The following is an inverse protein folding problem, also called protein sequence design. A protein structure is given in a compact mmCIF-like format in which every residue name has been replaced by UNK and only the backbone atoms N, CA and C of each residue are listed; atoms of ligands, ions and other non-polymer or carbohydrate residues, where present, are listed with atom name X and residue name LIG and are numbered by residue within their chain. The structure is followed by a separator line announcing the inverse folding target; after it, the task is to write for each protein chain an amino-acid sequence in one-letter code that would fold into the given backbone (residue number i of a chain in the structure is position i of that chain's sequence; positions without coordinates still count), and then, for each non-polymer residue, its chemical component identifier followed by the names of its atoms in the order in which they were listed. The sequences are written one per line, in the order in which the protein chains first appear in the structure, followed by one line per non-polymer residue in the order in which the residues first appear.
data_IF_726459125621
#
_entry.id   IF_726459125621
#
_cell.length_a   1.000
_cell.length_b   1.000
_cell.length_c   1.000
_cell.angle_alpha   90.00
_cell.angle_beta   90.00
_cell.angle_gamma   90.00
#
_symmetry.space_group_name_H-M   'P 1'
#
loop_
_entity.id
_entity.type
_entity.pdbx_description
1 polymer ?
#
# COMPACT_ATOMS: atom_id res chain seq x y z
N UNK A 1 -19.78 -6.60 11.87
CA UNK A 1 -21.06 -6.41 11.64
C UNK A 1 -21.50 -8.10 12.51
N UNK A 2 -21.79 -9.08 11.43
CA UNK A 2 -22.49 -10.24 12.23
C UNK A 2 -21.65 -10.93 13.06
N UNK A 3 -20.36 -11.32 13.52
CA UNK A 3 -19.58 -11.58 14.92
C UNK A 3 -19.86 -10.81 15.64
N UNK A 4 -20.49 -9.37 15.64
CA UNK A 4 -20.69 -8.43 16.68
C UNK A 4 -22.06 -8.76 17.40
N UNK A 5 -23.15 -8.86 16.18
CA UNK A 5 -24.49 -9.30 16.79
C UNK A 5 -24.87 -10.72 17.53
N UNK A 6 -23.96 -11.96 16.87
CA UNK A 6 -23.88 -13.23 17.63
C UNK A 6 -23.41 -12.97 18.83
N UNK A 7 -22.24 -11.95 19.34
CA UNK A 7 -21.79 -12.17 20.64
C UNK A 7 -20.57 -12.42 20.91
N UNK A 8 -19.76 -12.71 19.56
CA UNK A 8 -18.09 -13.42 19.29
C UNK A 8 -17.28 -12.42 20.12
N UNK A 9 -17.70 -10.92 20.39
CA UNK A 9 -16.97 -10.15 20.79
C UNK A 9 -17.18 -9.90 22.58
N UNK A 10 -17.84 -11.03 23.16
CA UNK A 10 -18.32 -10.96 24.53
C UNK A 10 -18.73 -9.37 24.86
N UNK A 11 -19.13 -8.53 24.49
CA UNK A 11 -19.89 -7.03 24.80
C UNK A 11 -18.42 -6.14 24.79
N UNK A 12 -18.00 -6.45 24.19
CA UNK A 12 -16.21 -5.41 24.25
C UNK A 12 -17.02 -4.61 22.86
N UNK A 13 -16.23 -3.45 23.06
CA UNK A 13 -16.65 -2.14 21.99
C UNK A 13 -16.25 -2.80 20.71
N UNK A 14 -16.59 -3.11 19.41
CA UNK A 14 -16.07 -3.09 17.91
C UNK A 14 -15.24 -1.89 17.82
N UNK A 15 -14.37 -1.84 16.90
CA UNK A 15 -13.66 -1.07 16.42
C UNK A 15 -12.72 -1.64 15.36
N UNK A 16 -12.34 -0.08 14.18
CA UNK A 16 -11.37 -0.57 13.29
C UNK A 16 -10.48 -1.09 13.46
N UNK A 17 -9.66 -0.71 14.38
CA UNK A 17 -8.07 -0.89 15.08
C UNK A 17 -8.72 -1.96 16.62
N UNK A 18 -8.58 -2.77 16.83
CA UNK A 18 -8.14 -4.19 15.93
C UNK A 18 -9.00 -4.78 14.97
N UNK A 19 -10.57 -5.40 14.90
CA UNK A 19 -10.85 -5.57 14.74
C UNK A 19 -11.66 -5.88 13.37
N UNK A 20 -11.50 -4.85 13.13
CA UNK A 20 -11.80 -4.40 11.29
C UNK A 20 -10.39 -4.87 10.61
N UNK A 21 -8.98 -4.27 11.13
CA UNK A 21 -7.71 -4.77 10.94
C UNK A 21 -7.28 -6.04 10.53
N UNK A 22 -7.60 -7.07 11.86
CA UNK A 22 -7.77 -8.06 12.19
C UNK A 22 -8.14 -9.35 11.32
N UNK A 23 -9.63 -8.72 10.70
CA UNK A 23 -10.23 -9.60 9.82
C UNK A 23 -9.60 -9.36 8.25
N UNK A 24 -9.34 -8.44 8.04
CA UNK A 24 -8.90 -7.95 6.46
C UNK A 24 -7.31 -8.62 6.99
N UNK A 25 -6.19 -8.70 7.56
CA UNK A 25 -5.01 -9.46 7.71
C UNK A 25 -5.62 -11.27 7.79
N UNK A 26 -6.33 -11.44 8.31
CA UNK A 26 -7.03 -12.95 8.36
C UNK A 26 -7.09 -13.44 6.97
N UNK A 27 -7.99 -12.39 6.50
CA UNK A 27 -8.55 -12.90 4.53
C UNK A 27 -7.00 -13.29 4.08
N UNK A 28 -6.32 -12.03 4.19
CA UNK A 28 -4.60 -12.31 3.62
C UNK A 28 -4.16 -14.12 4.05
N UNK A 29 -3.82 -13.95 5.57
CA UNK A 29 -3.36 -15.28 5.68
C UNK A 29 -3.94 -16.37 5.17
N UNK A 30 -5.69 -16.28 5.04
CA UNK A 30 -6.28 -17.20 4.63
C UNK A 30 -6.61 -18.17 3.02
N UNK A 31 -5.97 -17.31 2.02
CA UNK A 31 -5.78 -17.73 0.71
C UNK A 31 -4.23 -17.98 0.82
N UNK A 32 -3.29 -17.67 1.71
CA UNK A 32 -2.19 -18.48 1.62
C UNK A 32 -1.96 -19.70 1.80
N UNK A 33 -3.39 -20.22 3.03
CA UNK A 33 -3.54 -21.59 3.42
C UNK A 33 -4.12 -22.52 2.69
N UNK A 34 -5.07 -21.87 2.28
CA UNK A 34 -6.10 -22.97 0.89
C UNK A 34 -5.71 -23.01 -0.09
N UNK A 35 -5.01 -22.10 -0.53
CA UNK A 35 -4.11 -22.31 -1.88
C UNK A 35 -2.93 -22.78 -1.61
N UNK A 36 -1.89 -22.95 -0.59
CA UNK A 36 -1.11 -23.44 0.04
C UNK A 36 -0.04 -22.56 -1.12
N UNK A 37 0.09 -21.31 -1.34
CA UNK A 37 0.72 -20.17 -2.24
C UNK A 37 1.75 -19.88 -1.52
N UNK A 38 3.33 -20.08 -2.08
CA UNK A 38 4.37 -19.42 -1.86
C UNK A 38 4.55 -17.87 -2.02
N UNK A 39 3.71 -17.22 -2.50
CA UNK A 39 3.47 -15.86 -2.79
C UNK A 39 1.97 -15.64 -2.67
N UNK A 40 1.57 -14.33 -1.97
CA UNK A 40 0.48 -13.97 -2.30
C UNK A 40 0.56 -12.28 -2.88
N UNK A 41 -0.11 -12.11 -3.89
CA UNK A 41 -0.42 -10.32 -3.91
C UNK A 41 -1.65 -9.65 -4.00
N UNK A 42 -1.40 -9.82 -3.15
CA UNK A 42 -2.93 -8.08 -2.85
C UNK A 42 -2.78 -7.15 -3.48
N UNK A 43 -3.71 -6.80 -3.86
CA UNK A 43 -3.87 -5.44 -4.49
C UNK A 43 -5.06 -4.52 -3.29
N UNK A 44 -4.65 -3.37 -3.38
CA UNK A 44 -5.36 -2.49 -2.33
C UNK A 44 -6.10 -1.62 -2.97
N UNK A 45 -7.07 -1.90 -3.23
CA UNK A 45 -7.97 -1.06 -3.93
C UNK A 45 -8.29 0.72 -3.70
N UNK A 46 -8.57 1.69 -4.11
CA UNK A 46 -8.72 2.89 -3.52
C UNK A 46 -7.15 3.71 -3.72
N UNK A 47 -7.35 5.08 -3.30
CA UNK A 47 -6.22 5.72 -2.94
C UNK A 47 -5.54 5.61 -2.44
N UNK A 48 -4.35 5.74 -1.96
CA UNK A 48 -3.71 6.35 -1.35
C UNK A 48 -3.79 8.19 -0.62
N UNK A 49 -4.70 8.59 0.09
CA UNK A 49 -4.81 9.59 0.66
C UNK A 49 -6.61 9.43 1.30
N UNK A 50 -7.23 8.25 0.63
CA UNK A 50 -8.21 8.24 0.43
C UNK A 50 -8.83 7.78 2.14
N UNK A 51 -9.91 8.44 2.85
CA UNK A 51 -10.25 8.19 4.36
C UNK A 51 -10.90 6.47 4.05
N UNK A 52 -11.67 5.96 3.00
CA UNK A 52 -12.05 4.33 2.33
C UNK A 52 -10.69 3.54 2.53
N UNK A 53 -9.83 3.94 2.37
CA UNK A 53 -8.58 3.07 2.41
C UNK A 53 -8.11 2.86 3.64
N UNK A 54 -8.03 3.75 4.90
CA UNK A 54 -7.36 3.65 5.95
C UNK A 54 -7.40 2.37 6.70
N UNK A 55 -8.32 2.09 6.32
CA UNK A 55 -8.66 0.24 7.45
C UNK A 55 -7.77 -0.30 6.47
N UNK A 56 -8.10 -0.65 5.39
CA UNK A 56 -6.89 -1.56 4.48
C UNK A 56 -5.27 -0.97 4.45
N UNK A 57 -4.73 0.05 5.09
CA UNK A 57 -3.55 0.57 4.87
C UNK A 57 -3.20 0.12 6.05
N UNK A 58 -3.64 0.05 7.13
CA UNK A 58 -3.01 0.35 8.42
C UNK A 58 -3.15 -1.38 8.38
N UNK A 59 -4.40 -1.87 8.25
CA UNK A 59 -3.92 -3.38 8.32
C UNK A 59 -2.71 -4.05 7.77
N UNK A 60 -2.64 -3.60 6.82
CA UNK A 60 -1.09 -4.36 5.74
C UNK A 60 0.04 -3.39 6.76
N UNK A 61 0.15 -2.59 7.12
CA UNK A 61 1.13 -1.69 8.01
C UNK A 61 1.43 -2.64 9.13
N UNK A 62 0.45 -3.30 9.73
CA UNK A 62 0.75 -4.31 11.04
C UNK A 62 1.04 -5.54 10.29
N UNK A 63 -0.06 -6.13 9.47
CA UNK A 63 0.74 -7.01 8.88
C UNK A 63 2.22 -7.28 8.88
N UNK A 64 2.93 -6.25 7.94
CA UNK A 64 4.28 -6.26 8.29
C UNK A 64 4.81 -6.53 9.30
N UNK A 65 4.54 -6.29 10.46
CA UNK A 65 5.17 -6.58 11.90
C UNK A 65 4.71 -7.48 12.33
N UNK A 66 3.27 -8.44 12.41
CA UNK A 66 3.12 -10.07 12.39
C UNK A 66 4.14 -11.17 11.14
N UNK A 67 4.27 -10.47 10.26
CA UNK A 67 5.34 -11.64 9.50
C UNK A 67 6.45 -11.29 9.16
N UNK A 68 6.69 -10.26 9.68
CA UNK A 68 7.81 -9.68 9.62
C UNK A 68 8.43 -8.78 8.39
N UNK A 69 9.23 -8.28 8.48
CA UNK A 69 9.83 -7.54 7.14
C UNK A 69 10.35 -8.36 5.80
N UNK A 70 11.35 -9.31 6.18
CA UNK A 70 11.39 -9.97 4.69
C UNK A 70 10.46 -10.79 3.94
N UNK A 71 9.23 -10.59 4.69
CA UNK A 71 8.18 -11.33 4.11
C UNK A 71 7.01 -10.46 3.65
N UNK A 72 7.28 -9.14 3.71
CA UNK A 72 6.28 -8.59 2.76
C UNK A 72 7.01 -7.07 1.94
N UNK A 73 7.03 -7.33 0.44
CA UNK A 73 6.78 -6.29 -0.62
C UNK A 73 5.66 -4.94 -0.63
N UNK A 74 6.21 -4.04 -0.43
CA UNK A 74 5.34 -3.11 -0.91
C UNK A 74 5.62 -2.49 -2.12
N UNK A 75 4.52 -2.72 -3.15
CA UNK A 75 4.56 -2.19 -4.44
C UNK A 75 3.58 -0.93 -4.34
N UNK A 76 3.95 -0.07 -4.55
CA UNK A 76 3.08 1.51 -4.88
C UNK A 76 3.26 2.26 -6.31
N UNK A 77 1.74 1.89 -6.93
CA UNK A 77 1.41 2.86 -8.79
C UNK A 77 1.13 4.01 -8.07
N UNK A 78 1.90 4.60 -9.14
CA UNK A 78 1.70 6.37 -8.83
C UNK A 78 1.24 6.35 -10.41
N UNK A 79 0.97 7.82 -10.64
CA UNK A 79 0.93 8.15 -12.20
C UNK A 79 2.15 10.08 -12.00
N UNK A 80 2.82 9.74 -13.55
CA UNK A 80 3.30 10.81 -13.61
C UNK A 80 2.48 11.59 -15.13
N UNK A 81 1.79 12.63 -14.42
CA UNK A 81 0.93 13.74 -15.22
C UNK A 81 1.35 14.10 -16.55
N UNK A 82 1.32 14.05 -17.92
CA UNK A 82 1.91 15.43 -18.63
C UNK A 82 1.21 16.79 -18.40
N UNK A 83 2.12 17.54 -18.42
CA UNK A 83 1.15 19.61 -18.16
C UNK A 83 1.17 20.03 -19.80
N UNK A 84 0.47 20.59 -19.84
CA UNK A 84 -0.18 21.41 -21.06
C UNK A 84 2.06 21.23 -22.02
N UNK A 85 2.64 21.51 -21.07
CA UNK A 85 4.35 22.07 -21.74
C UNK A 85 4.60 20.82 -22.49
N UNK A 86 4.19 19.63 -22.33
CA UNK A 86 4.50 18.37 -22.62
C UNK A 86 5.69 17.44 -22.00
N UNK A 87 5.78 18.18 -20.28
CA UNK A 87 6.86 17.80 -19.62
C UNK A 87 5.66 16.94 -18.51
N UNK A 88 6.27 15.40 -18.40
CA UNK A 88 5.67 14.57 -17.39
C UNK A 88 6.12 14.87 -15.97
N UNK A 89 5.55 15.36 -15.06
CA UNK A 89 5.51 15.51 -13.69
C UNK A 89 5.69 14.76 -12.48
N UNK A 90 6.71 14.69 -12.04
CA UNK A 90 7.39 13.96 -10.65
C UNK A 90 6.33 14.09 -9.21
N UNK A 91 5.99 15.24 -8.89
CA UNK A 91 5.56 16.15 -7.87
C UNK A 91 4.36 15.18 -7.47
N UNK A 92 3.50 14.69 -8.06
CA UNK A 92 2.21 14.02 -7.87
C UNK A 92 3.00 12.66 -7.26
N UNK A 93 3.95 12.16 -8.41
CA UNK A 93 4.55 11.00 -7.19
C UNK A 93 4.90 10.86 -5.84
N UNK A 94 6.03 12.32 -5.93
CA UNK A 94 6.47 12.27 -4.88
C UNK A 94 5.63 12.85 -3.27
N UNK A 95 4.31 13.52 -3.95
CA UNK A 95 3.05 13.65 -2.41
C UNK A 95 2.69 11.86 -2.47
N UNK A 96 2.10 11.61 -3.43
CA UNK A 96 1.54 10.11 -3.18
C UNK A 96 2.67 9.41 -2.13
N UNK A 97 3.80 9.10 -2.20
CA UNK A 97 4.63 8.52 -1.49
C UNK A 97 5.36 9.07 -0.05
N UNK A 98 4.71 10.59 0.02
CA UNK A 98 4.89 11.31 1.39
C UNK A 98 3.64 10.48 1.96
N UNK A 99 2.33 10.57 1.46
CA UNK A 99 1.28 10.42 2.04
C UNK A 99 1.07 8.96 2.30
N UNK A 100 1.93 7.43 1.55
CA UNK A 100 1.49 6.41 2.33
C UNK A 100 2.82 6.30 3.63
N UNK A 101 3.83 7.16 3.46
CA UNK A 101 4.94 7.17 4.34
C UNK A 101 4.65 7.66 5.41
N UNK A 102 3.14 8.97 5.78
CA UNK A 102 2.99 9.48 6.65
C UNK A 102 2.19 8.32 7.59
N UNK A 103 1.73 6.95 6.90
CA UNK A 103 0.79 6.14 7.66
C UNK A 103 2.07 5.19 8.06
N UNK A 104 3.28 5.04 7.61
CA UNK A 104 4.00 4.43 8.61
C UNK A 104 4.45 3.03 7.49
N UNK A 105 3.93 3.59 6.07
CA UNK A 105 4.05 2.30 5.21
C UNK A 105 5.54 3.08 4.22
N UNK A 106 6.92 2.37 4.09
CA UNK A 106 7.50 2.72 3.13
C UNK A 106 7.52 1.97 1.78
N UNK A 107 7.49 2.18 0.96
CA UNK A 107 7.10 1.59 -0.45
C UNK A 107 8.96 0.87 -0.94
N UNK A 108 8.98 -0.43 -0.72
CA UNK A 108 9.87 -1.34 -1.38
C UNK A 108 10.33 -0.83 -3.22
N UNK A 109 9.10 -0.49 -3.61
CA UNK A 109 9.08 -0.35 -5.15
C UNK A 109 8.39 0.75 -5.43
N UNK A 110 8.44 1.40 -6.87
CA UNK A 110 7.64 2.23 -7.20
C UNK A 110 7.31 1.82 -9.04
N UNK A 111 6.50 1.97 -8.80
CA UNK A 111 5.99 1.80 -10.69
C UNK A 111 5.34 3.31 -11.12
N UNK A 112 6.38 3.66 -11.74
CA UNK A 112 5.30 5.36 -12.37
C UNK A 112 4.67 4.78 -13.44
N UNK A 113 3.49 5.15 -13.81
CA UNK A 113 2.95 5.36 -15.06
C UNK A 113 2.89 6.38 -15.59
N UNK A 114 3.05 6.23 -16.67
CA UNK A 114 2.83 7.53 -17.79
C UNK A 114 2.69 7.35 -19.25
N UNK A 115 2.14 8.05 -19.78
CA UNK A 115 1.33 8.24 -21.48
C UNK A 115 3.20 7.56 -22.51
N UNK A 116 4.21 7.93 -22.07
CA UNK A 116 5.39 8.19 -22.78
C UNK A 116 6.59 7.44 -21.93
N UNK A 117 7.92 7.00 -22.61
CA UNK A 117 8.73 6.05 -21.63
C UNK A 117 9.04 7.46 -20.67
N UNK A 118 9.40 7.25 -19.94
CA UNK A 118 10.31 7.92 -18.87
C UNK A 118 11.41 8.02 -18.84
N UNK A 119 12.39 8.81 -19.03
CA UNK A 119 13.67 9.42 -19.22
C UNK A 119 14.30 8.68 -17.75
N UNK A 120 15.61 8.47 -17.81
CA UNK A 120 16.81 7.71 -16.41
C UNK A 120 16.33 9.12 -15.55
N UNK A 121 16.62 10.06 -15.96
CA UNK A 121 16.45 11.16 -15.17
C UNK A 121 15.45 12.18 -14.46
N UNK A 122 14.51 11.54 -14.60
CA UNK A 122 13.00 11.46 -14.04
C UNK A 122 13.24 10.32 -13.41
N UNK A 123 13.69 8.91 -13.18
CA UNK A 123 13.82 7.94 -12.66
C UNK A 123 14.60 7.89 -11.50
N UNK A 124 16.01 8.80 -11.84
CA UNK A 124 16.96 9.01 -10.57
C UNK A 124 16.19 10.00 -9.84
N UNK A 125 15.56 11.30 -10.01
CA UNK A 125 15.13 12.02 -9.47
C UNK A 125 13.76 11.48 -8.23
N UNK A 126 12.97 10.52 -9.31
CA UNK A 126 12.39 9.68 -8.11
C UNK A 126 12.49 9.18 -7.06
N UNK A 127 13.09 8.33 -7.55
CA UNK A 127 14.45 7.18 -6.58
C UNK A 127 15.07 8.55 -5.10
N UNK A 128 15.51 9.74 -5.76
CA UNK A 128 15.97 10.46 -4.40
C UNK A 128 15.15 10.63 -3.83
N UNK A 129 13.76 11.31 -4.38
CA UNK A 129 13.03 12.20 -3.70
C UNK A 129 12.20 11.13 -2.64
N UNK A 130 11.94 9.99 -3.48
CA UNK A 130 10.70 9.26 -2.63
C UNK A 130 11.70 7.96 -1.87
N UNK A 131 13.13 8.13 -1.45
CA UNK A 131 13.98 7.08 -0.98
C UNK A 131 13.60 5.92 -1.23
N UNK A 132 13.86 5.74 -2.70
CA UNK A 132 13.70 4.27 -3.42
C UNK A 132 15.39 3.97 -4.40
N UNK A 133 15.45 2.55 -4.33
CA UNK A 133 16.43 2.53 -5.17
C UNK A 133 15.92 2.81 -6.18
N UNK A 134 17.17 3.20 -7.54
CA UNK A 134 16.49 3.40 -9.07
C UNK A 134 16.23 1.79 -9.71
N UNK A 135 17.20 0.94 -9.02
CA UNK A 135 16.59 -0.36 -9.79
C UNK A 135 15.14 -0.65 -9.29
N UNK A 136 14.55 -0.31 -7.99
CA UNK A 136 13.19 -0.07 -8.01
C UNK A 136 12.37 0.52 -8.46
N UNK A 137 12.44 1.72 -8.93
CA UNK A 137 11.61 2.76 -9.70
C UNK A 137 11.11 2.25 -10.78
#
# INVERSE_FOLDING_TARGET
IAKERRGDYLGATVQVIPHVTNEIKERIHRVAREQQAEVVVVEVGGTVGDIESLPYLEAIRQFRNDVGRQNVLYIHLTLLPRVATGELKTKPTQHSVKELRSIGIQPDVLIARADEPIDEELREKIALFCDVKIDNV
#
